data_IF_468442908077
#
_entry.id   IF_468442908077
#
_cell.length_a   1.000
_cell.length_b   1.000
_cell.length_c   1.000
_cell.angle_alpha   90.00
_cell.angle_beta   90.00
_cell.angle_gamma   90.00
#
_symmetry.space_group_name_H-M   'P 1'
#
loop_
_entity.id
_entity.type
_entity.pdbx_description
1 polymer ?
#
# COMPACT_ATOMS: atom_id res chain seq x y z
N UNK A 1 -15.51 -6.97 -26.68
CA UNK A 1 -15.14 -5.50 -27.45
C UNK A 1 -14.09 -5.41 -28.03
N UNK A 2 -13.60 -4.33 -29.02
CA UNK A 2 -12.30 -4.75 -30.09
C UNK A 2 -11.37 -4.69 -28.51
N UNK A 3 -9.99 -5.29 -28.90
CA UNK A 3 -9.08 -5.60 -28.18
C UNK A 3 -7.88 -4.28 -28.71
N UNK A 4 -7.39 -3.74 -27.74
CA UNK A 4 -6.63 -2.36 -27.97
C UNK A 4 -5.81 -2.48 -26.82
N UNK A 5 -4.61 -2.82 -26.52
CA UNK A 5 -3.24 -2.87 -26.06
C UNK A 5 -2.41 -1.84 -25.40
N UNK A 6 -2.75 -0.67 -26.64
CA UNK A 6 -2.01 0.69 -25.74
C UNK A 6 -2.71 1.42 -24.83
N UNK A 7 -4.38 1.09 -25.34
CA UNK A 7 -4.75 2.27 -24.21
C UNK A 7 -6.40 2.01 -24.04
N UNK A 8 -6.42 0.46 -23.08
CA UNK A 8 -7.39 -0.76 -22.53
C UNK A 8 -8.35 0.21 -22.43
N UNK A 9 -9.85 0.32 -22.18
CA UNK A 9 -10.75 1.06 -21.49
C UNK A 9 -11.13 0.15 -20.15
N UNK A 10 -10.78 -1.15 -20.22
CA UNK A 10 -11.05 -2.18 -19.06
C UNK A 10 -9.64 -3.19 -19.23
N UNK A 11 -8.90 -3.24 -18.23
CA UNK A 11 -7.56 -3.81 -18.06
C UNK A 11 -8.04 -5.43 -17.62
N UNK A 12 -7.90 -6.81 -17.90
CA UNK A 12 -8.27 -7.81 -17.93
C UNK A 12 -7.03 -8.52 -16.71
N UNK A 13 -7.04 -9.42 -15.79
CA UNK A 13 -6.14 -10.08 -15.38
C UNK A 13 -6.51 -11.25 -15.36
N UNK A 14 -5.49 -12.62 -15.69
CA UNK A 14 -5.39 -14.23 -15.04
C UNK A 14 -4.38 -14.33 -14.31
N UNK A 15 -4.73 -14.49 -12.98
CA UNK A 15 -3.82 -15.21 -12.01
C UNK A 15 -3.85 -16.47 -11.54
N UNK A 16 -2.65 -17.47 -11.46
CA UNK A 16 -2.58 -18.72 -11.42
C UNK A 16 -2.01 -18.83 -10.22
N UNK A 17 -2.65 -19.65 -8.91
CA UNK A 17 -1.62 -20.55 -8.15
C UNK A 17 -1.52 -21.74 -8.34
N UNK A 18 0.43 -21.77 -8.77
CA UNK A 18 1.05 -22.81 -8.75
C UNK A 18 0.99 -23.94 -8.42
N UNK A 19 1.25 -25.57 -8.62
CA UNK A 19 1.48 -26.55 -7.72
C UNK A 19 3.01 -25.98 -6.65
N UNK A 20 3.46 -25.77 -5.72
CA UNK A 20 4.72 -25.47 -5.10
C UNK A 20 5.02 -27.00 -4.55
N UNK A 21 6.14 -27.29 -4.88
CA UNK A 21 6.71 -28.63 -4.84
C UNK A 21 6.90 -28.34 -2.57
N UNK A 22 6.44 -29.49 -1.99
CA UNK A 22 6.58 -29.30 -0.60
C UNK A 22 7.35 -29.06 0.07
N UNK A 23 8.88 -28.52 0.03
CA UNK A 23 10.03 -28.17 0.73
C UNK A 23 9.52 -26.85 1.27
N UNK A 24 8.76 -25.91 1.18
CA UNK A 24 8.57 -24.89 2.44
C UNK A 24 8.02 -24.72 3.55
N UNK A 25 7.64 -26.45 4.41
CA UNK A 25 7.17 -26.22 4.97
C UNK A 25 5.64 -25.81 5.44
N UNK A 26 5.18 -25.28 4.16
CA UNK A 26 3.56 -24.74 4.32
C UNK A 26 2.75 -25.71 3.88
N UNK A 27 1.61 -25.89 3.44
CA UNK A 27 0.63 -26.97 3.29
C UNK A 27 0.48 -26.88 1.83
N UNK A 28 0.16 -28.02 0.98
CA UNK A 28 0.34 -28.20 -0.16
C UNK A 28 -0.56 -27.57 -0.82
N UNK A 29 -0.53 -26.52 -1.52
CA UNK A 29 -1.78 -26.04 -2.17
C UNK A 29 -2.13 -27.11 -3.00
N UNK A 30 -3.56 -27.10 -2.50
CA UNK A 30 -3.99 -28.66 -3.39
C UNK A 30 -5.15 -28.63 -4.50
N UNK A 31 -4.70 -27.55 -5.20
CA UNK A 31 -4.97 -27.70 -6.43
C UNK A 31 -4.71 -26.56 -7.33
N UNK A 32 -3.95 -26.39 -8.14
CA UNK A 32 -3.65 -25.26 -9.58
C UNK A 32 -5.38 -24.75 -9.44
N UNK A 33 -5.35 -23.49 -9.38
CA UNK A 33 -6.43 -22.31 -9.28
C UNK A 33 -6.02 -21.40 -10.56
N UNK A 34 -6.98 -20.73 -11.34
CA UNK A 34 -6.87 -19.55 -12.15
C UNK A 34 -8.04 -19.14 -11.57
N UNK A 35 -7.70 -17.50 -11.61
CA UNK A 35 -8.63 -16.43 -11.37
C UNK A 35 -8.58 -15.63 -12.70
N UNK A 36 -9.87 -15.72 -13.06
CA UNK A 36 -9.82 -14.42 -13.90
C UNK A 36 -10.89 -13.18 -13.63
N UNK A 37 -10.50 -11.94 -14.07
CA UNK A 37 -10.88 -10.84 -13.28
C UNK A 37 -10.98 -9.18 -14.30
N UNK A 38 -11.26 -7.93 -13.76
CA UNK A 38 -11.43 -6.85 -14.24
C UNK A 38 -10.50 -6.23 -13.12
N UNK A 39 -9.29 -5.25 -13.96
CA UNK A 39 -9.27 -4.35 -12.61
C UNK A 39 -10.41 -3.68 -12.19
N UNK A 40 -10.59 -3.34 -10.88
CA UNK A 40 -10.91 -2.26 -10.40
C UNK A 40 -10.51 -0.90 -9.86
N UNK A 41 -9.46 -1.26 -9.40
CA UNK A 41 -8.61 0.03 -8.12
C UNK A 41 -6.99 -0.72 -8.46
N UNK A 42 -6.20 0.41 -9.13
CA UNK A 42 -4.61 -0.50 -8.91
C UNK A 42 -4.26 0.64 -7.69
N UNK A 43 -2.77 -0.06 -6.76
CA UNK A 43 -2.39 0.53 -6.04
C UNK A 43 -1.46 2.18 -6.64
N UNK A 44 -1.58 3.82 -6.10
CA UNK A 44 -0.83 4.31 -6.53
C UNK A 44 0.39 4.42 -5.78
N UNK A 45 1.71 3.63 -6.15
CA UNK A 45 2.88 3.77 -6.23
C UNK A 45 3.61 5.20 -5.95
N UNK A 46 3.15 5.99 -6.88
CA UNK A 46 3.66 7.46 -6.64
C UNK A 46 3.37 8.05 -5.47
N UNK A 47 2.77 7.54 -4.40
CA UNK A 47 2.37 8.27 -3.33
C UNK A 47 3.76 8.39 -2.38
N UNK A 48 4.59 6.48 -2.54
CA UNK A 48 5.96 6.99 -2.18
C UNK A 48 6.86 7.57 -2.02
N UNK A 49 7.41 8.18 -3.80
CA UNK A 49 8.47 8.77 -3.91
C UNK A 49 8.16 10.44 -3.17
N UNK A 50 7.25 11.12 -2.85
CA UNK A 50 6.62 12.05 -2.43
C UNK A 50 6.84 12.56 -0.92
N UNK A 51 6.77 11.00 -0.34
CA UNK A 51 7.53 11.07 1.33
C UNK A 51 8.64 10.40 1.71
N UNK A 52 9.44 10.14 0.46
CA UNK A 52 11.01 9.73 0.76
C UNK A 52 10.88 10.93 2.12
N UNK A 53 11.82 10.18 3.08
CA UNK A 53 12.93 10.80 4.17
C UNK A 53 14.15 12.16 3.64
N UNK A 54 14.06 12.09 2.63
CA UNK A 54 15.11 12.93 1.85
C UNK A 54 14.46 14.05 1.00
N UNK A 55 13.23 14.36 0.84
CA UNK A 55 12.45 15.27 0.88
C UNK A 55 12.16 16.03 1.50
N UNK A 56 12.39 15.65 2.84
CA UNK A 56 11.61 16.75 4.02
C UNK A 56 12.62 17.19 4.48
N UNK A 57 11.99 18.79 4.92
CA UNK A 57 12.82 19.73 5.46
C UNK A 57 13.56 19.22 6.58
N UNK A 58 13.05 18.22 7.27
CA UNK A 58 13.68 17.76 8.98
C UNK A 58 14.15 16.66 8.89
N UNK A 59 14.88 16.11 9.11
CA UNK A 59 15.17 14.76 8.84
C UNK A 59 16.22 14.44 10.02
N UNK A 60 15.82 13.39 10.41
CA UNK A 60 16.34 12.52 12.05
C UNK A 60 16.52 10.78 11.89
N UNK A 61 17.31 10.74 12.69
CA UNK A 61 18.13 9.58 13.13
C UNK A 61 17.02 8.27 12.79
N UNK A 62 15.93 8.62 13.48
CA UNK A 62 14.84 7.32 13.79
C UNK A 62 13.74 8.37 12.84
N UNK A 63 13.62 7.64 11.71
CA UNK A 63 12.06 8.17 10.71
C UNK A 63 11.67 6.51 10.06
N UNK A 64 10.77 6.35 10.63
CA UNK A 64 9.75 5.42 9.43
C UNK A 64 9.85 5.53 8.45
N UNK A 65 9.96 4.36 7.59
CA UNK A 65 9.88 4.69 6.12
C UNK A 65 8.45 4.55 5.48
N UNK A 66 7.98 5.30 5.03
CA UNK A 66 7.39 5.95 4.47
C UNK A 66 6.03 4.60 3.91
N UNK A 67 6.63 4.06 3.29
CA UNK A 67 5.04 2.77 3.10
C UNK A 67 4.69 2.37 4.21
N UNK A 68 5.29 1.87 5.56
CA UNK A 68 4.94 0.55 6.86
C UNK A 68 4.05 2.20 7.02
N UNK A 69 4.35 3.74 7.02
CA UNK A 69 4.18 4.79 7.87
C UNK A 69 2.64 4.82 7.12
N UNK A 70 2.16 4.79 6.15
CA UNK A 70 0.82 4.76 5.41
C UNK A 70 0.36 3.43 5.71
N UNK A 71 0.79 2.45 5.64
CA UNK A 71 0.07 0.89 6.08
C UNK A 71 -0.50 1.18 7.54
N UNK A 72 0.07 1.59 8.43
CA UNK A 72 -0.32 2.00 9.55
C UNK A 72 -1.11 2.41 9.74
N UNK A 73 -1.09 4.29 8.96
CA UNK A 73 -2.13 5.00 8.87
C UNK A 73 -3.67 3.74 8.43
N UNK A 74 -3.48 3.33 7.18
CA UNK A 74 -4.39 2.79 7.15
C UNK A 74 -5.08 1.56 7.76
N UNK A 75 -4.24 0.66 8.31
CA UNK A 75 -4.60 0.07 9.45
C UNK A 75 -5.29 0.78 10.66
N UNK A 76 -4.86 2.00 11.12
CA UNK A 76 -5.83 3.32 11.38
C UNK A 76 -7.39 3.49 11.33
N UNK A 77 -7.11 3.32 10.26
CA UNK A 77 -8.87 4.02 9.18
C UNK A 77 -8.32 5.13 9.21
N UNK A 78 -7.34 6.04 9.55
CA UNK A 78 -6.82 7.71 9.16
C UNK A 78 -7.54 8.04 8.01
N UNK A 79 -8.83 8.95 8.66
CA UNK A 79 -9.57 10.00 8.14
C UNK A 79 -9.73 11.13 8.00
N UNK A 80 -10.64 12.02 7.26
CA UNK A 80 -11.06 12.92 7.75
C UNK A 80 -12.14 13.23 8.85
N UNK A 81 -12.24 13.55 9.28
CA UNK A 81 -12.60 13.55 10.76
C UNK A 81 -12.41 13.03 12.32
N UNK A 82 -11.35 12.02 12.07
CA UNK A 82 -10.05 11.33 12.78
C UNK A 82 -9.39 12.40 13.33
N UNK A 83 -8.81 12.26 14.78
CA UNK A 83 -8.10 12.37 15.41
C UNK A 83 -6.72 11.34 15.75
N UNK A 84 -5.60 11.49 15.21
CA UNK A 84 -4.47 10.83 15.22
C UNK A 84 -3.27 11.41 16.32
N UNK A 85 -3.11 10.86 17.35
CA UNK A 85 -2.22 11.19 18.19
C UNK A 85 -1.02 10.09 18.44
N UNK A 86 0.26 10.38 18.09
CA UNK A 86 1.51 9.95 18.10
C UNK A 86 2.33 9.88 19.20
N UNK A 87 2.24 10.10 20.62
CA UNK A 87 2.94 10.29 22.03
C UNK A 87 4.62 10.27 21.34
N UNK A 88 4.83 9.37 20.24
CA UNK A 88 6.43 8.92 20.06
C UNK A 88 6.70 9.30 18.83
N UNK A 89 6.02 11.00 18.11
CA UNK A 89 5.92 11.16 16.68
C UNK A 89 7.34 10.99 16.05
N UNK A 90 8.36 11.45 16.94
CA UNK A 90 9.75 12.09 16.34
C UNK A 90 9.51 12.66 15.03
N UNK A 91 10.53 12.11 13.68
CA UNK A 91 10.04 13.32 12.59
C UNK A 91 8.71 13.12 11.79
N UNK A 92 8.08 13.24 12.53
CA UNK A 92 6.28 12.99 12.15
C UNK A 92 5.97 11.27 11.23
N UNK A 93 6.99 11.01 10.72
CA UNK A 93 6.46 9.71 9.79
C UNK A 93 4.68 9.35 9.67
N UNK A 94 4.62 8.58 11.17
CA UNK A 94 3.21 8.17 11.32
C UNK A 94 2.18 9.45 10.95
N UNK A 95 2.45 10.55 11.70
CA UNK A 95 1.47 11.46 11.60
C UNK A 95 1.32 12.33 9.93
N UNK A 96 2.45 12.32 9.36
CA UNK A 96 2.22 12.81 7.80
C UNK A 96 1.63 11.66 7.19
N UNK A 97 1.33 10.42 7.26
CA UNK A 97 0.61 9.41 6.57
C UNK A 97 -0.35 9.45 7.16
N UNK A 98 -1.02 10.15 7.99
CA UNK A 98 -2.07 9.93 8.71
C UNK A 98 -3.23 11.24 7.78
N UNK A 99 -2.14 12.46 8.13
CA UNK A 99 -2.89 13.60 7.62
C UNK A 99 -2.99 13.67 6.05
N UNK A 100 -2.21 12.69 5.01
CA UNK A 100 -2.40 12.73 3.95
C UNK A 100 -3.51 12.49 3.83
N UNK A 101 -4.09 11.39 4.73
CA UNK A 101 -5.88 10.57 4.54
C UNK A 101 -6.61 11.45 5.17
N UNK A 102 -6.36 12.81 5.24
CA UNK A 102 -7.18 13.79 5.62
C UNK A 102 -7.60 13.86 7.23
N UNK A 103 -7.04 13.70 8.25
CA UNK A 103 -6.87 12.69 9.65
C UNK A 103 -6.37 14.07 10.46
N UNK A 104 -6.90 15.04 11.03
CA UNK A 104 -6.53 15.80 12.12
C UNK A 104 -5.27 15.31 12.88
N UNK A 105 -4.00 16.02 12.72
CA UNK A 105 -2.64 15.23 13.46
C UNK A 105 -2.23 16.11 14.68
N UNK A 106 -2.41 15.29 15.94
CA UNK A 106 -1.63 15.88 16.66
C UNK A 106 -0.37 15.15 17.27
#
# INVERSE_FOLDING_TARGET
>A
GRVNLRKPDHKFWLMETDEYDLNNGLPPVAQRTIFFGREVGAADRKLLPTYQLKSRTYIGPTAMDAEIAFLMANQALARSGKLVYDPFVGTGSILIAAAHFGAMTM
#
